data_IF_755539998944
#
_entry.id   IF_755539998944
#
_cell.length_a   1.000
_cell.length_b   1.000
_cell.length_c   1.000
_cell.angle_alpha   90.00
_cell.angle_beta   90.00
_cell.angle_gamma   90.00
#
_symmetry.space_group_name_H-M   'P 1'
#
loop_
_entity.id
_entity.type
_entity.pdbx_description
1 polymer ?
#
# COMPACT_ATOMS: atom_id res chain seq x y z
N UNK A 1 1.11 -1.35 -54.93
CA UNK A 1 0.72 -0.04 -55.81
C UNK A 1 0.48 1.28 -54.64
N UNK A 2 1.63 2.23 -54.92
CA UNK A 2 1.24 3.36 -54.21
C UNK A 2 0.33 4.26 -54.71
N UNK A 3 -0.94 5.32 -54.00
CA UNK A 3 -1.33 6.37 -54.21
C UNK A 3 -0.89 7.80 -54.36
N UNK A 4 -0.30 7.61 -55.64
CA UNK A 4 -0.26 9.37 -56.24
C UNK A 4 -0.39 10.48 -55.19
N UNK A 5 0.88 10.73 -55.13
CA UNK A 5 1.05 11.80 -54.43
C UNK A 5 0.28 13.06 -54.64
N UNK A 6 -0.25 14.01 -54.03
CA UNK A 6 -1.12 14.78 -54.08
C UNK A 6 -0.09 16.15 -54.17
N UNK A 7 -0.01 17.36 -55.06
CA UNK A 7 1.18 17.73 -55.56
C UNK A 7 0.38 19.16 -54.59
N UNK A 8 0.81 19.85 -54.06
CA UNK A 8 0.84 21.22 -53.21
C UNK A 8 1.02 22.05 -53.76
N UNK A 9 0.72 22.35 -54.83
CA UNK A 9 1.28 23.64 -55.98
C UNK A 9 0.54 25.02 -55.28
N UNK A 10 1.61 25.08 -54.82
CA UNK A 10 1.63 26.91 -53.73
C UNK A 10 1.70 28.03 -54.94
N UNK A 11 0.68 28.13 -55.35
CA UNK A 11 -0.03 29.45 -55.99
C UNK A 11 -0.86 30.29 -54.91
N UNK A 12 -0.26 31.22 -54.52
CA UNK A 12 -0.79 32.48 -53.37
C UNK A 12 -2.45 32.80 -53.69
N UNK A 13 -3.26 32.16 -52.31
CA UNK A 13 -4.20 33.32 -51.99
C UNK A 13 -5.20 32.33 -50.68
N UNK A 14 -4.13 31.78 -50.32
CA UNK A 14 -5.10 31.49 -48.50
C UNK A 14 -6.13 32.51 -48.40
N UNK A 15 -6.88 32.99 -48.54
CA UNK A 15 -8.22 34.00 -47.85
C UNK A 15 -7.47 33.70 -46.40
N UNK A 16 -7.89 35.09 -46.13
CA UNK A 16 -7.63 35.18 -44.18
C UNK A 16 -8.74 34.39 -43.66
N UNK A 17 -10.16 33.85 -44.19
CA UNK A 17 -10.68 33.09 -44.03
C UNK A 17 -10.28 31.71 -44.08
N UNK A 18 -9.83 31.05 -44.82
CA UNK A 18 -9.06 29.78 -44.97
C UNK A 18 -7.90 29.54 -43.96
N UNK A 19 -6.86 30.60 -43.67
CA UNK A 19 -6.06 30.86 -42.23
C UNK A 19 -6.81 30.65 -41.02
N UNK A 20 -8.17 31.28 -40.88
CA UNK A 20 -9.06 31.71 -39.65
C UNK A 20 -9.47 30.12 -39.62
N UNK A 21 -10.05 29.52 -41.03
CA UNK A 21 -11.00 28.18 -40.08
C UNK A 21 -9.69 26.76 -39.77
N UNK A 22 -8.17 27.03 -40.45
CA UNK A 22 -7.20 25.40 -40.26
C UNK A 22 -6.80 26.37 -38.91
N UNK A 23 -6.78 27.87 -38.71
CA UNK A 23 -6.21 27.86 -37.09
C UNK A 23 -7.36 27.33 -35.98
N UNK A 24 -8.70 27.74 -36.32
CA UNK A 24 -10.02 27.12 -35.49
C UNK A 24 -9.47 25.84 -35.65
N UNK A 25 -9.34 25.28 -36.68
CA UNK A 25 -9.41 23.70 -36.44
C UNK A 25 -8.19 23.11 -35.81
N UNK A 26 -7.39 23.66 -35.95
CA UNK A 26 -5.53 23.63 -34.99
C UNK A 26 -6.43 23.70 -33.56
N UNK A 27 -6.51 24.84 -33.15
CA UNK A 27 -7.39 25.36 -31.62
C UNK A 27 -8.14 24.26 -31.32
N UNK A 28 -9.11 24.01 -31.78
CA UNK A 28 -10.25 22.70 -31.29
C UNK A 28 -9.57 21.30 -31.10
N UNK A 29 -8.35 20.82 -31.97
CA UNK A 29 -7.57 19.60 -31.79
C UNK A 29 -7.00 19.25 -30.47
N UNK A 30 -6.35 20.54 -30.77
CA UNK A 30 -5.50 20.94 -28.99
C UNK A 30 -6.06 21.16 -28.27
N UNK A 31 -7.64 21.48 -28.14
CA UNK A 31 -7.98 21.93 -26.90
C UNK A 31 -8.90 20.52 -26.24
N UNK A 32 -9.33 19.79 -27.56
CA UNK A 32 -9.77 18.77 -27.53
C UNK A 32 -9.25 17.16 -26.93
N UNK A 33 -7.97 17.65 -27.52
CA UNK A 33 -6.97 16.25 -27.39
C UNK A 33 -6.37 16.88 -25.69
N UNK A 34 -6.05 18.11 -25.55
CA UNK A 34 -5.38 18.24 -23.62
C UNK A 34 -6.69 17.81 -22.58
N UNK A 35 -7.96 18.46 -23.08
CA UNK A 35 -9.60 17.92 -22.31
C UNK A 35 -9.52 16.21 -22.40
N UNK A 36 -9.29 15.62 -23.04
CA UNK A 36 -9.74 14.44 -23.69
C UNK A 36 -8.48 13.33 -22.88
N UNK A 37 -7.31 14.05 -22.65
CA UNK A 37 -5.76 13.67 -21.76
C UNK A 37 -6.18 14.05 -20.78
N UNK A 38 -6.85 15.04 -19.56
CA UNK A 38 -7.10 15.57 -18.80
C UNK A 38 -8.43 14.51 -17.79
N UNK A 39 -9.18 14.46 -18.82
CA UNK A 39 -9.97 13.59 -18.06
C UNK A 39 -9.82 12.18 -18.03
N UNK A 40 -9.13 11.31 -19.43
CA UNK A 40 -8.59 10.26 -19.39
C UNK A 40 -7.93 10.31 -17.83
N UNK A 41 -6.41 11.17 -17.64
CA UNK A 41 -5.67 11.03 -16.78
C UNK A 41 -6.56 11.00 -15.15
N UNK A 42 -7.36 12.36 -15.01
CA UNK A 42 -8.49 11.83 -13.68
C UNK A 42 -8.83 10.74 -13.53
N UNK A 43 -9.93 10.09 -14.70
CA UNK A 43 -10.49 9.09 -14.40
C UNK A 43 -9.73 8.55 -13.84
N UNK A 44 -8.40 7.73 -14.67
CA UNK A 44 -7.67 6.72 -14.12
C UNK A 44 -6.72 6.73 -12.77
N UNK A 45 -6.58 8.16 -12.35
CA UNK A 45 -6.55 8.78 -10.93
C UNK A 45 -7.54 7.98 -10.17
N UNK A 46 -8.47 8.50 -10.33
CA UNK A 46 -9.95 8.18 -9.24
C UNK A 46 -10.12 6.73 -9.38
N UNK A 47 -9.76 6.25 -10.41
CA UNK A 47 -9.83 4.48 -10.72
C UNK A 47 -8.96 3.46 -9.52
N UNK A 48 -7.84 4.22 -9.86
CA UNK A 48 -6.35 3.82 -8.88
C UNK A 48 -6.79 4.22 -7.55
N UNK A 49 -7.13 5.14 -6.98
CA UNK A 49 -7.56 5.34 -5.93
C UNK A 49 -8.52 4.85 -5.36
N UNK A 50 -9.65 4.45 -5.94
CA UNK A 50 -11.01 3.33 -5.62
C UNK A 50 -10.20 1.57 -5.44
N UNK A 51 -8.92 1.44 -6.52
CA UNK A 51 -9.11 -0.15 -5.85
C UNK A 51 -7.49 0.01 -4.94
N UNK A 52 -6.78 1.03 -4.58
CA UNK A 52 -6.14 1.48 -3.46
C UNK A 52 -7.02 1.03 -2.53
N UNK A 53 -7.87 1.86 -2.29
CA UNK A 53 -8.77 1.57 -0.61
C UNK A 53 -9.65 0.04 -1.09
N UNK A 54 -9.80 -0.38 -1.51
CA UNK A 54 -10.25 -1.92 -2.27
C UNK A 54 -9.64 -2.96 -1.30
N UNK A 55 -8.27 -2.71 -1.93
CA UNK A 55 -7.18 -3.97 -1.59
C UNK A 55 -7.29 -3.71 -0.15
N UNK A 56 -7.04 -2.12 0.55
CA UNK A 56 -7.02 -2.21 1.39
C UNK A 56 -7.71 -2.78 2.60
N UNK A 57 -9.53 -2.66 2.28
CA UNK A 57 -10.07 -2.98 3.00
C UNK A 57 -10.05 -4.62 2.73
N UNK A 58 -10.09 -5.47 1.75
CA UNK A 58 -9.92 -6.89 1.40
C UNK A 58 -8.84 -7.35 2.24
N UNK A 59 -7.82 -6.37 2.54
CA UNK A 59 -6.16 -6.96 3.47
C UNK A 59 -6.95 -7.05 5.00
N UNK A 60 -8.15 -6.14 5.54
CA UNK A 60 -8.96 -5.80 6.62
C UNK A 60 -9.32 -7.24 6.65
N UNK A 61 -10.45 -7.49 5.98
CA UNK A 61 -11.42 -8.60 5.84
C UNK A 61 -10.58 -9.46 5.63
N UNK A 62 -9.32 -9.87 5.22
CA UNK A 62 -8.64 -10.97 4.94
C UNK A 62 -7.69 -11.28 6.38
N UNK A 63 -7.08 -10.26 6.81
CA UNK A 63 -6.72 -10.56 8.33
C UNK A 63 -7.73 -11.00 8.97
N UNK A 64 -8.95 -10.15 9.26
CA UNK A 64 -9.94 -10.71 10.41
C UNK A 64 -10.65 -11.78 10.23
N UNK A 65 -10.49 -12.25 9.09
CA UNK A 65 -11.08 -14.14 8.70
C UNK A 65 -9.98 -14.58 9.13
N UNK A 66 -8.80 -15.01 8.96
CA UNK A 66 -7.97 -15.58 9.45
C UNK A 66 -7.03 -15.46 10.71
N UNK A 67 -7.35 -14.33 11.20
CA UNK A 67 -6.56 -14.22 12.38
C UNK A 67 -6.82 -15.16 13.59
N UNK A 68 -5.81 -15.58 14.03
CA UNK A 68 -5.67 -16.60 15.07
C UNK A 68 -5.36 -16.01 16.21
N UNK A 69 -6.01 -16.06 17.63
CA UNK A 69 -5.94 -15.36 18.81
C UNK A 69 -4.74 -16.31 20.13
N UNK A 70 -5.02 -17.61 19.67
CA UNK A 70 -4.29 -18.35 20.37
C UNK A 70 -4.33 -20.09 19.88
N UNK A 71 -2.89 -20.44 20.43
CA UNK A 71 -2.29 -21.39 19.17
C UNK A 71 -2.09 -22.55 20.62
N UNK A 72 -2.70 -23.94 21.28
CA UNK A 72 -2.54 -24.60 21.78
C UNK A 72 -2.73 -24.47 23.68
N UNK A 73 -3.50 -23.24 24.01
CA UNK A 73 -3.99 -22.74 24.76
C UNK A 73 -2.98 -21.63 25.13
N UNK A 74 -2.38 -20.79 24.37
CA UNK A 74 -1.63 -20.06 24.74
C UNK A 74 -1.89 -18.42 23.60
N UNK A 75 -1.88 -17.56 24.50
CA UNK A 75 -2.00 -16.14 23.65
C UNK A 75 -1.02 -16.48 22.64
N UNK A 76 -1.41 -15.87 21.49
CA UNK A 76 -0.56 -15.45 20.51
C UNK A 76 -0.70 -13.73 19.92
N UNK A 77 0.20 -12.95 19.93
CA UNK A 77 0.42 -11.61 19.96
C UNK A 77 1.34 -11.25 18.76
N UNK A 78 0.76 -10.08 18.15
CA UNK A 78 2.22 -9.22 17.33
C UNK A 78 2.82 -8.46 18.01
N UNK A 79 4.55 -8.46 17.98
CA UNK A 79 4.88 -7.65 18.47
C UNK A 79 6.03 -7.04 16.75
N UNK A 80 5.73 -6.20 16.53
CA UNK A 80 6.40 -5.39 15.80
C UNK A 80 6.54 -5.91 14.46
N UNK A 81 5.21 -6.23 13.98
CA UNK A 81 5.41 -7.01 12.83
C UNK A 81 5.63 -8.37 13.20
N UNK A 82 5.91 -9.15 13.60
CA UNK A 82 6.46 -10.42 13.98
C UNK A 82 5.29 -11.15 15.27
N UNK A 83 5.09 -12.52 15.14
CA UNK A 83 4.42 -13.74 15.76
C UNK A 83 4.96 -13.82 16.64
N UNK A 84 4.71 -13.72 17.98
CA UNK A 84 4.93 -14.70 19.22
C UNK A 84 3.94 -15.23 19.95
N UNK A 85 4.20 -16.61 20.78
CA UNK A 85 3.21 -17.18 21.71
C UNK A 85 3.25 -16.63 22.96
N UNK A 86 2.67 -16.08 23.97
CA UNK A 86 2.58 -16.19 25.55
C UNK A 86 1.81 -17.26 25.95
N UNK A 87 2.87 -16.98 27.11
CA UNK A 87 2.19 -18.54 28.18
C UNK A 87 1.98 -17.82 29.30
N UNK A 88 2.47 -16.80 29.85
CA UNK A 88 2.27 -16.15 31.53
C UNK A 88 0.80 -16.54 31.46
N UNK A 89 0.64 -16.29 33.03
CA UNK A 89 -0.75 -16.24 33.54
C UNK A 89 -2.03 -15.57 33.08
N UNK A 90 -1.03 -13.71 33.43
CA UNK A 90 -2.05 -12.56 32.71
C UNK A 90 -2.12 -12.42 31.18
N UNK A 91 -3.18 -12.33 30.73
CA UNK A 91 -3.47 -12.12 28.99
C UNK A 91 -2.93 -11.01 28.58
N UNK A 92 -1.90 -10.61 27.89
CA UNK A 92 -1.47 -9.75 27.01
C UNK A 92 -2.01 -8.65 26.51
N UNK A 93 -2.11 -7.00 26.78
CA UNK A 93 -3.04 -6.20 26.20
C UNK A 93 -1.92 -5.70 24.88
N UNK A 94 -2.67 -4.58 24.08
CA UNK A 94 -1.64 -3.77 23.14
C UNK A 94 -1.42 -2.66 24.13
N UNK A 95 -0.06 -2.44 23.67
CA UNK A 95 0.73 -1.64 24.37
C UNK A 95 1.85 -2.02 25.35
N UNK A 96 1.28 -3.32 25.93
CA UNK A 96 1.91 -3.93 26.78
C UNK A 96 3.65 -4.29 26.34
N UNK A 97 4.65 -4.28 27.22
CA UNK A 97 6.27 -4.12 27.20
C UNK A 97 6.69 -5.31 27.24
N UNK A 98 7.06 -6.16 26.33
CA UNK A 98 7.26 -7.17 26.58
C UNK A 98 8.98 -7.97 26.21
N UNK A 99 9.55 -8.96 26.90
CA UNK A 99 10.61 -9.51 26.50
C UNK A 99 10.96 -10.56 25.80
N UNK A 100 11.42 -9.65 24.22
CA UNK A 100 11.18 -11.22 23.19
C UNK A 100 12.86 -11.75 22.96
N UNK A 101 12.52 -12.95 22.98
CA UNK A 101 13.85 -13.85 22.63
C UNK A 101 14.70 -13.68 21.90
N UNK A 102 16.05 -13.93 21.98
CA UNK A 102 16.98 -13.11 20.61
C UNK A 102 16.46 -14.09 19.31
N UNK A 103 16.31 -13.50 18.98
CA UNK A 103 16.32 -14.22 16.83
C UNK A 103 17.22 -13.38 15.86
N UNK A 104 17.66 -13.85 15.29
CA UNK A 104 18.70 -13.39 14.16
C UNK A 104 18.03 -11.87 13.81
N UNK A 105 16.93 -11.37 13.50
CA UNK A 105 16.80 -10.16 13.03
C UNK A 105 17.06 -9.13 14.08
N UNK A 106 16.61 -9.70 15.24
CA UNK A 106 16.97 -9.01 16.71
C UNK A 106 18.63 -8.72 17.34
N UNK A 107 19.31 -9.87 17.21
CA UNK A 107 20.97 -9.76 16.72
C UNK A 107 21.33 -8.56 15.51
N UNK A 108 20.71 -8.53 14.93
CA UNK A 108 21.94 -7.76 13.32
C UNK A 108 21.27 -6.30 14.25
N UNK A 109 19.98 -6.25 14.62
CA UNK A 109 19.63 -4.61 14.88
C UNK A 109 19.74 -4.24 16.20
N UNK A 110 20.18 -4.67 17.14
CA UNK A 110 19.90 -4.48 18.29
C UNK A 110 20.91 -4.87 19.41
N UNK A 111 21.72 -5.98 18.76
CA UNK A 111 22.85 -6.62 19.41
C UNK A 111 22.63 -8.15 19.91
N UNK A 112 23.36 -8.70 20.75
CA UNK A 112 22.73 -9.90 21.58
C UNK A 112 22.54 -10.00 22.61
N UNK A 113 21.56 -10.70 22.87
CA UNK A 113 20.17 -10.77 24.02
C UNK A 113 19.00 -10.64 23.62
N UNK A 114 18.04 -10.74 25.03
CA UNK A 114 17.02 -10.05 24.69
C UNK A 114 16.24 -8.72 24.01
N UNK A 115 15.06 -8.53 23.39
CA UNK A 115 14.84 -7.15 22.95
C UNK A 115 13.71 -6.96 23.80
N UNK A 116 13.67 -5.69 24.22
CA UNK A 116 12.32 -5.04 24.18
C UNK A 116 11.24 -4.89 23.29
N UNK A 117 10.10 -5.57 23.09
CA UNK A 117 8.85 -5.02 22.10
C UNK A 117 7.97 -4.02 22.61
N UNK A 118 7.24 -3.83 21.58
CA UNK A 118 5.50 -3.62 22.59
C UNK A 118 4.80 -4.43 21.73
N UNK A 119 3.56 -4.65 22.36
CA UNK A 119 2.49 -5.63 21.69
C UNK A 119 1.86 -4.79 20.67
N UNK A 120 1.54 -5.17 19.43
CA UNK A 120 1.27 -4.29 18.52
C UNK A 120 -0.24 -4.52 18.48
N UNK A 121 -0.70 -5.70 18.11
CA UNK A 121 -1.50 -6.54 17.63
C UNK A 121 -2.13 -7.94 19.05
N UNK A 122 -2.93 -8.25 18.82
CA UNK A 122 -3.99 -9.44 19.24
C UNK A 122 -3.75 -10.47 18.28
N UNK A 123 -3.61 -11.61 18.65
CA UNK A 123 -3.49 -12.42 17.39
C UNK A 123 -2.43 -12.44 16.19
N UNK A 124 -2.41 -13.49 15.25
CA UNK A 124 -1.78 -13.62 14.59
C UNK A 124 -2.61 -14.00 13.27
N UNK A 125 -1.91 -13.77 11.73
CA UNK A 125 -2.45 -14.32 10.47
C UNK A 125 -1.46 -15.64 9.93
N UNK A 126 -0.08 -15.51 10.93
CA UNK A 126 1.06 -16.62 10.58
C UNK A 126 1.04 -17.71 10.59
N UNK A 127 1.27 -18.69 10.35
CA UNK A 127 1.02 -20.28 10.58
C UNK A 127 2.03 -20.74 10.69
N UNK A 128 3.18 -20.48 10.90
CA UNK A 128 4.35 -21.46 11.02
C UNK A 128 4.58 -20.85 12.44
N UNK A 129 6.00 -21.92 12.41
CA UNK A 129 6.03 -22.39 14.19
C UNK A 129 6.45 -20.62 14.88
N UNK A 130 5.65 -20.00 16.33
CA UNK A 130 5.72 -19.58 16.76
C UNK A 130 6.89 -19.42 18.35
N UNK A 131 7.89 -18.20 18.14
CA UNK A 131 8.96 -18.18 19.22
C UNK A 131 7.73 -17.82 20.34
N UNK A 132 8.38 -18.47 21.75
CA UNK A 132 7.79 -18.03 23.13
C UNK A 132 8.56 -16.66 24.00
N UNK A 133 7.44 -15.40 23.90
CA UNK A 133 7.98 -14.39 24.34
C UNK A 133 8.63 -14.86 26.06
N UNK A 134 9.64 -14.20 26.40
CA UNK A 134 10.43 -14.49 27.70
C UNK A 134 9.70 -14.01 29.10
N UNK A 135 9.65 -12.83 28.81
CA UNK A 135 8.41 -12.08 29.91
C UNK A 135 7.82 -10.70 29.77
N UNK A 136 7.01 -10.43 30.51
CA UNK A 136 6.14 -9.02 30.39
C UNK A 136 7.02 -8.30 31.61
N UNK A 137 7.38 -6.91 30.88
CA UNK A 137 8.39 -5.89 31.67
C UNK A 137 7.19 -5.44 32.17
N UNK A 138 7.52 -4.63 33.41
CA UNK A 138 6.50 -3.67 34.28
C UNK A 138 6.40 -2.57 33.53
N UNK A 139 5.55 -1.94 32.91
CA UNK A 139 5.13 -0.59 32.77
C UNK A 139 5.28 0.13 33.86
N UNK A 140 6.62 0.88 33.31
CA UNK A 140 7.14 2.11 34.25
C UNK A 140 6.04 2.77 34.56
N UNK A 141 5.42 3.05 35.64
CA UNK A 141 4.67 3.75 35.98
C UNK A 141 5.94 5.54 36.17
N UNK A 142 5.52 6.19 35.43
CA UNK A 142 6.29 7.79 35.35
C UNK A 142 5.21 8.36 36.61
#
# INVERSE_FOLDING_TARGET
MRLSGSDVACGTHATEQDKAVTEAHRRGWREGHETGWKSSARSSASRIEQLERRVHELEEQLDGAKRVYEVGGHQVVDVGGYAYRWRGGDLLEVGDRVLLPENYVSRLRNGPGPTVGVVSQLGTTYRGPLADIVSRMPTTPE
#
